data_IF_407467918801
#
_entry.id   IF_407467918801
#
_cell.length_a   1.000
_cell.length_b   1.000
_cell.length_c   1.000
_cell.angle_alpha   90.00
_cell.angle_beta   90.00
_cell.angle_gamma   90.00
#
_symmetry.space_group_name_H-M   'P 1'
#
loop_
_entity.id
_entity.type
_entity.pdbx_description
1 polymer ?
#
# COMPACT_ATOMS: atom_id res chain seq x y z
N UNK A 1 11.65 -1.57 -47.05
CA UNK A 1 10.63 -1.38 -47.08
C UNK A 1 9.44 -2.78 -46.83
N UNK A 2 8.42 -2.58 -46.34
CA UNK A 2 7.83 -3.74 -46.15
C UNK A 2 6.50 -3.87 -47.01
N UNK A 3 5.95 -2.61 -47.46
CA UNK A 3 4.97 -2.35 -48.32
C UNK A 3 5.20 -2.81 -49.78
N UNK A 4 6.94 -2.43 -50.04
CA UNK A 4 7.35 -3.05 -51.54
C UNK A 4 7.95 -3.92 -51.84
N UNK A 5 8.35 -4.32 -50.28
CA UNK A 5 9.26 -5.89 -50.15
C UNK A 5 10.58 -5.74 -50.84
N UNK A 6 11.39 -4.54 -50.45
CA UNK A 6 12.34 -4.07 -51.08
C UNK A 6 13.49 -3.69 -50.09
N UNK A 7 14.39 -3.77 -50.27
CA UNK A 7 15.22 -2.90 -49.27
C UNK A 7 15.58 -1.71 -50.11
N UNK A 8 15.42 -0.41 -49.25
CA UNK A 8 15.68 1.13 -49.77
C UNK A 8 16.92 1.06 -48.68
N UNK A 9 17.79 1.80 -49.99
CA UNK A 9 18.89 2.46 -49.27
C UNK A 9 18.56 4.03 -49.45
N UNK A 10 18.58 5.13 -48.37
CA UNK A 10 18.28 6.88 -48.57
C UNK A 10 19.31 7.53 -48.32
N UNK A 11 20.49 8.16 -49.50
CA UNK A 11 21.09 9.25 -49.21
C UNK A 11 20.74 10.34 -48.11
N UNK A 12 20.79 10.79 -47.32
CA UNK A 12 20.95 11.81 -46.27
C UNK A 12 21.73 12.34 -45.58
N UNK A 13 21.48 13.78 -45.26
CA UNK A 13 22.42 14.55 -44.53
C UNK A 13 21.71 14.44 -43.29
N UNK A 14 20.97 14.41 -42.74
CA UNK A 14 20.44 13.89 -41.50
C UNK A 14 19.26 12.89 -41.06
N UNK A 15 19.55 12.43 -39.85
CA UNK A 15 18.93 11.10 -39.77
C UNK A 15 18.36 11.83 -38.12
N UNK A 16 17.02 11.71 -38.02
CA UNK A 16 16.26 12.18 -36.60
C UNK A 16 15.12 10.69 -36.34
N UNK A 17 16.04 10.37 -35.41
CA UNK A 17 15.42 9.30 -34.54
C UNK A 17 14.45 9.79 -33.41
N UNK A 18 13.15 9.15 -33.64
CA UNK A 18 11.95 8.95 -32.79
C UNK A 18 12.02 7.97 -31.57
N UNK A 19 13.51 8.77 -30.69
CA UNK A 19 13.41 7.83 -29.45
C UNK A 19 12.12 7.81 -28.39
N UNK A 20 11.95 6.25 -27.90
CA UNK A 20 11.01 6.23 -26.87
C UNK A 20 11.26 6.78 -25.55
N UNK A 21 10.10 7.50 -25.21
CA UNK A 21 10.09 8.12 -23.81
C UNK A 21 9.91 6.29 -22.77
N UNK A 22 11.17 6.97 -21.62
CA UNK A 22 11.69 5.87 -20.40
C UNK A 22 11.00 6.71 -19.30
N UNK A 23 10.98 6.01 -18.08
CA UNK A 23 10.77 5.93 -16.71
C UNK A 23 11.79 7.23 -16.47
N UNK A 24 12.30 8.25 -15.45
CA UNK A 24 12.89 9.04 -14.65
C UNK A 24 13.81 7.82 -13.88
N UNK A 25 15.23 8.23 -14.16
CA UNK A 25 15.97 7.50 -13.28
C UNK A 25 15.78 7.44 -11.73
N UNK A 26 15.23 8.67 -11.43
CA UNK A 26 15.07 8.84 -10.43
C UNK A 26 13.43 8.13 -9.78
N UNK A 27 12.80 7.38 -10.53
CA UNK A 27 11.51 6.82 -10.22
C UNK A 27 11.47 5.54 -8.91
N UNK A 28 12.66 4.94 -9.20
CA UNK A 28 12.68 3.92 -7.64
C UNK A 28 12.69 4.46 -6.69
N UNK A 29 13.69 5.64 -6.65
CA UNK A 29 13.61 6.59 -5.22
C UNK A 29 12.37 7.10 -4.65
N UNK A 30 11.60 8.15 -5.82
CA UNK A 30 10.23 8.82 -5.67
C UNK A 30 9.51 7.60 -5.05
N UNK A 31 9.39 6.07 -5.69
CA UNK A 31 8.44 4.67 -5.69
C UNK A 31 8.94 4.47 -3.95
N UNK A 32 9.84 4.30 -3.37
CA UNK A 32 10.40 3.88 -1.79
C UNK A 32 9.58 5.27 -1.12
N UNK A 33 10.22 6.76 -1.21
CA UNK A 33 9.73 7.71 -0.32
C UNK A 33 8.47 7.81 -0.21
N UNK A 34 7.39 7.35 -1.31
CA UNK A 34 6.56 7.45 -0.80
C UNK A 34 5.51 6.18 -1.08
N UNK A 35 6.19 4.96 -1.34
CA UNK A 35 5.71 3.99 -0.98
C UNK A 35 4.56 3.49 -1.80
N UNK A 36 4.56 3.98 -2.81
CA UNK A 36 3.53 3.90 -4.25
C UNK A 36 4.55 2.99 -5.52
N UNK A 37 3.30 1.94 -6.29
CA UNK A 37 3.95 1.12 -6.84
C UNK A 37 4.19 1.65 -8.53
N UNK A 38 5.13 0.69 -9.05
CA UNK A 38 6.04 0.89 -10.58
C UNK A 38 5.35 -0.38 -11.08
N UNK A 39 4.47 -0.03 -12.54
CA UNK A 39 3.93 -0.98 -13.29
C UNK A 39 5.68 -1.91 -13.75
N UNK A 40 5.06 -2.90 -14.87
CA UNK A 40 6.08 -3.43 -15.19
C UNK A 40 7.46 -2.97 -16.22
N UNK A 41 6.82 -1.03 -16.93
CA UNK A 41 7.55 -0.47 -17.83
C UNK A 41 8.42 0.34 -17.07
N UNK A 42 8.40 0.64 -15.29
CA UNK A 42 9.24 1.43 -14.47
C UNK A 42 8.49 2.79 -14.27
N UNK A 43 6.86 2.65 -15.05
CA UNK A 43 6.21 3.80 -14.56
C UNK A 43 5.38 3.56 -13.30
N UNK A 44 4.71 4.78 -12.64
CA UNK A 44 4.17 4.70 -11.57
C UNK A 44 2.85 4.52 -12.03
N UNK A 45 2.44 3.40 -11.04
CA UNK A 45 1.03 2.79 -11.61
C UNK A 45 -0.14 3.55 -10.76
N UNK A 46 -0.92 3.34 -11.27
CA UNK A 46 -2.47 4.20 -10.47
C UNK A 46 -3.15 2.66 -9.70
N UNK A 47 -4.27 3.75 -9.09
CA UNK A 47 -4.66 2.85 -7.79
C UNK A 47 -6.08 2.15 -9.34
N UNK A 48 -6.92 2.50 -10.08
CA UNK A 48 -7.33 1.84 -11.21
C UNK A 48 -7.64 2.72 -12.40
N UNK A 49 -7.44 1.85 -13.59
CA UNK A 49 -7.67 2.44 -14.76
C UNK A 49 -8.48 3.70 -15.10
N UNK A 50 -9.47 3.00 -14.65
CA UNK A 50 -11.14 3.89 -14.95
C UNK A 50 -11.67 4.89 -13.85
N UNK A 51 -11.84 4.01 -12.33
CA UNK A 51 -12.30 4.56 -11.30
C UNK A 51 -11.68 5.95 -10.55
N UNK A 52 -10.03 5.67 -10.87
CA UNK A 52 -9.10 6.04 -10.31
C UNK A 52 -7.50 6.31 -10.89
N UNK A 53 -7.42 6.94 -11.79
CA UNK A 53 -6.67 7.19 -12.96
C UNK A 53 -5.64 7.90 -12.50
N UNK A 54 -5.60 8.88 -11.58
CA UNK A 54 -4.80 10.21 -10.72
C UNK A 54 -4.47 9.61 -9.65
N UNK A 55 -5.15 8.73 -9.15
CA UNK A 55 -4.97 8.39 -7.73
C UNK A 55 -3.51 7.41 -7.86
N UNK A 56 -3.52 7.31 -6.21
CA UNK A 56 -2.40 5.77 -6.24
C UNK A 56 -3.16 5.12 -4.88
N UNK A 57 -3.05 3.65 -4.69
CA UNK A 57 -3.41 3.12 -3.97
C UNK A 57 -3.42 3.51 -2.68
N UNK A 58 -2.19 4.18 -2.47
CA UNK A 58 -1.86 5.08 -0.91
C UNK A 58 -2.44 6.53 -0.80
N UNK A 59 -3.21 6.13 -0.13
CA UNK A 59 -4.48 7.99 0.20
C UNK A 59 -3.14 9.16 -0.02
N UNK A 60 -4.12 10.53 -0.33
CA UNK A 60 -3.30 11.49 -0.17
C UNK A 60 -2.48 11.64 -1.35
N UNK A 61 -1.47 10.60 -1.85
CA UNK A 61 -0.97 10.56 -2.75
C UNK A 61 -1.31 10.65 -4.33
N UNK A 62 -1.21 11.56 -5.27
CA UNK A 62 -1.47 11.65 -7.12
C UNK A 62 -0.92 11.75 -7.45
N UNK A 63 -1.33 11.21 -8.93
CA UNK A 63 -0.29 10.67 -9.73
C UNK A 63 -0.86 11.24 -11.19
N UNK A 64 -0.04 12.53 -11.91
CA UNK A 64 -0.10 13.15 -13.29
C UNK A 64 1.09 12.98 -14.04
N UNK A 65 1.25 13.42 -15.19
CA UNK A 65 1.89 13.85 -16.31
C UNK A 65 2.80 12.14 -16.66
N UNK A 66 4.34 12.47 -17.27
CA UNK A 66 4.57 11.36 -17.83
C UNK A 66 5.63 10.60 -17.38
N UNK A 67 5.02 10.77 -15.86
CA UNK A 67 5.60 9.46 -14.40
C UNK A 67 4.61 8.43 -14.54
N UNK A 68 3.73 8.13 -15.17
CA UNK A 68 2.25 7.57 -15.29
C UNK A 68 2.76 6.95 -16.84
N UNK A 69 2.95 7.43 -17.54
CA UNK A 69 3.32 6.60 -19.06
C UNK A 69 3.68 7.61 -19.96
N UNK A 70 4.17 6.92 -21.28
CA UNK A 70 4.30 8.44 -22.44
C UNK A 70 2.79 8.66 -23.21
N UNK A 71 2.75 9.90 -22.96
CA UNK A 71 1.24 10.49 -22.96
C UNK A 71 1.59 11.88 -23.46
N UNK A 72 0.06 12.03 -24.63
CA UNK A 72 0.11 13.76 -25.02
C UNK A 72 0.12 14.88 -23.75
N UNK A 73 0.64 16.19 -24.68
CA UNK A 73 0.33 17.25 -23.68
C UNK A 73 -1.43 17.54 -23.14
N UNK A 74 -2.12 17.30 -24.07
CA UNK A 74 -3.48 17.49 -23.72
C UNK A 74 -4.09 16.51 -22.75
N UNK A 75 -3.21 15.34 -22.67
CA UNK A 75 -3.82 14.53 -21.34
C UNK A 75 -3.38 14.52 -20.26
N UNK A 76 -1.82 15.04 -20.53
CA UNK A 76 -1.10 15.53 -19.49
C UNK A 76 -1.65 16.68 -18.49
N UNK A 77 -2.57 17.65 -19.18
CA UNK A 77 -3.15 18.31 -18.60
C UNK A 77 -4.65 18.10 -17.85
N UNK A 78 -5.25 17.36 -18.66
CA UNK A 78 -6.57 16.67 -18.08
C UNK A 78 -6.22 16.22 -16.80
N UNK A 79 -5.40 15.15 -17.01
CA UNK A 79 -4.41 14.17 -16.06
C UNK A 79 -4.07 15.13 -14.84
N UNK A 80 -3.51 16.47 -14.86
CA UNK A 80 -3.30 17.70 -13.82
C UNK A 80 -4.26 18.29 -13.62
N UNK A 81 -5.06 18.36 -14.15
CA UNK A 81 -6.62 19.09 -13.56
C UNK A 81 -7.35 17.72 -12.92
N UNK A 82 -6.86 16.58 -13.01
CA UNK A 82 -7.66 15.49 -12.04
C UNK A 82 -7.10 15.28 -11.26
N UNK A 83 -5.91 14.84 -10.72
CA UNK A 83 -5.25 15.21 -9.95
C UNK A 83 -5.39 16.25 -8.62
N UNK A 84 -5.24 17.64 -9.33
CA UNK A 84 -5.13 18.64 -8.65
C UNK A 84 -7.08 18.74 -8.04
N UNK A 85 -7.93 18.24 -8.49
CA UNK A 85 -9.13 18.14 -8.19
C UNK A 85 -9.59 17.18 -6.72
N UNK A 86 -8.36 16.21 -7.34
CA UNK A 86 -8.85 14.60 -6.22
C UNK A 86 -8.01 15.59 -4.69
N UNK A 87 -6.80 16.19 -5.05
CA UNK A 87 -6.02 16.80 -4.01
C UNK A 87 -7.26 17.89 -3.38
N UNK A 88 -7.94 18.37 -3.75
CA UNK A 88 -8.67 19.35 -3.30
C UNK A 88 -9.45 19.23 -2.67
N UNK A 89 -10.20 17.67 -3.19
CA UNK A 89 -10.91 16.92 -2.05
C UNK A 89 -10.82 16.52 -0.45
N UNK A 90 -9.55 16.57 -0.96
CA UNK A 90 -8.97 16.43 0.99
C UNK A 90 -7.89 17.71 1.56
N UNK A 91 -7.90 18.96 0.65
CA UNK A 91 -7.69 20.16 1.26
C UNK A 91 -8.55 20.83 2.03
N UNK A 92 -10.02 20.74 1.14
CA UNK A 92 -10.69 21.60 1.56
C UNK A 92 -11.81 21.02 2.74
N UNK A 93 -11.04 20.20 3.10
CA UNK A 93 -12.11 19.21 4.40
C UNK A 93 -10.69 19.88 6.25
N UNK A 94 -11.68 20.01 6.93
CA UNK A 94 -11.06 20.30 8.26
C UNK A 94 -10.53 18.99 8.96
N UNK A 95 -10.98 17.71 8.64
CA UNK A 95 -10.31 16.55 9.16
C UNK A 95 -11.01 15.74 7.94
N UNK A 96 -9.67 14.44 7.84
CA UNK A 96 -10.35 13.10 7.14
C UNK A 96 -10.20 12.13 7.74
N UNK A 97 -11.50 11.04 7.31
CA UNK A 97 -11.60 9.76 8.25
C UNK A 97 -10.63 8.84 7.54
N UNK A 98 -9.77 8.17 8.54
CA UNK A 98 -9.16 7.18 8.68
C UNK A 98 -9.39 5.90 8.85
N UNK A 99 -9.44 4.77 8.02
CA UNK A 99 -9.59 3.58 8.09
C UNK A 99 -10.07 3.10 9.59
N UNK A 100 -10.69 2.33 9.95
CA UNK A 100 -10.92 1.74 11.60
C UNK A 100 -9.77 0.54 11.53
N UNK A 101 -9.42 -0.06 10.64
CA UNK A 101 -8.90 -1.57 10.34
C UNK A 101 -7.25 -1.32 11.44
N UNK A 102 -7.22 -0.53 12.39
CA UNK A 102 -6.02 -0.16 13.21
C UNK A 102 -5.82 -1.62 14.25
N UNK A 103 -4.24 -1.31 14.59
CA UNK A 103 -4.03 -2.74 15.78
C UNK A 103 -4.45 -1.76 16.86
N UNK A 104 -4.74 -3.05 18.08
CA UNK A 104 -4.47 -2.35 19.27
C UNK A 104 -4.00 -3.01 20.05
N UNK A 105 -3.68 -2.61 21.50
CA UNK A 105 -2.64 -3.75 22.36
C UNK A 105 -3.92 -3.59 23.81
N UNK A 106 -4.10 -4.95 23.76
CA UNK A 106 -4.17 -5.31 25.27
C UNK A 106 -3.49 -5.51 26.30
N UNK A 107 -3.41 -4.21 26.90
CA UNK A 107 -2.09 -4.32 28.29
C UNK A 107 -1.71 -5.09 29.43
N UNK A 108 -3.28 -5.36 29.24
CA UNK A 108 -3.07 -6.93 30.70
C UNK A 108 -1.89 -7.79 30.19
N UNK A 109 -2.44 -7.99 28.75
CA UNK A 109 -1.18 -9.48 28.22
C UNK A 109 0.16 -9.01 27.52
N UNK A 110 0.36 -7.67 27.48
CA UNK A 110 1.19 -6.82 26.96
C UNK A 110 2.63 -6.85 27.87
N UNK A 111 3.49 -7.77 27.55
CA UNK A 111 4.67 -7.79 27.96
C UNK A 111 6.08 -6.87 27.81
N UNK A 112 5.42 -5.70 27.20
CA UNK A 112 6.36 -5.17 27.05
C UNK A 112 7.96 -4.99 25.97
N UNK A 113 7.54 -6.30 25.10
CA UNK A 113 8.84 -6.60 24.82
C UNK A 113 9.53 -6.01 23.31
N UNK A 114 8.55 -5.15 22.91
CA UNK A 114 9.13 -4.39 21.82
C UNK A 114 9.35 -5.13 20.17
N UNK A 115 8.62 -5.96 20.16
CA UNK A 115 8.58 -7.20 18.88
C UNK A 115 7.87 -6.43 18.18
N UNK A 116 6.70 -6.03 18.46
CA UNK A 116 5.65 -5.04 17.55
C UNK A 116 6.29 -3.71 17.16
N UNK A 117 6.51 -3.12 17.81
CA UNK A 117 7.83 -1.70 17.61
C UNK A 117 8.33 -1.73 16.59
N UNK A 118 9.45 -2.70 16.95
CA UNK A 118 10.58 -3.46 15.94
C UNK A 118 10.45 -3.60 14.49
N UNK A 119 8.93 -3.87 14.09
CA UNK A 119 8.78 -4.40 12.93
C UNK A 119 7.87 -3.16 11.90
N UNK A 120 7.46 -2.35 13.02
CA UNK A 120 6.33 -1.28 12.26
C UNK A 120 7.12 -0.22 11.57
N UNK A 121 6.44 -0.83 9.97
CA UNK A 121 7.73 0.79 8.08
C UNK A 121 6.94 1.84 8.85
N UNK A 122 6.27 2.34 9.57
CA UNK A 122 5.25 3.45 9.91
C UNK A 122 5.49 4.28 11.07
N UNK A 123 6.20 3.60 11.78
CA UNK A 123 6.47 3.61 13.41
C UNK A 123 5.12 4.13 14.32
N UNK A 124 4.48 3.57 14.29
CA UNK A 124 2.86 3.56 14.34
C UNK A 124 2.79 2.89 15.69
N UNK A 125 3.77 2.54 16.79
CA UNK A 125 3.51 1.84 17.68
C UNK A 125 5.00 2.58 18.85
N UNK A 126 4.43 2.71 20.08
CA UNK A 126 5.28 3.00 20.62
C UNK A 126 5.38 2.48 22.40
N UNK A 127 6.73 2.62 22.94
CA UNK A 127 6.72 2.01 24.22
C UNK A 127 6.37 3.18 25.38
N UNK A 128 5.69 3.02 25.89
CA UNK A 128 5.47 3.03 27.27
C UNK A 128 5.27 2.68 28.99
N UNK A 129 5.66 3.83 29.83
CA UNK A 129 6.29 3.15 31.35
C UNK A 129 4.43 3.44 32.05
N UNK A 130 3.91 2.50 32.41
CA UNK A 130 2.67 2.23 33.25
C UNK A 130 2.82 1.58 34.12
N UNK A 131 1.81 1.37 35.26
CA UNK A 131 2.25 0.81 36.86
C UNK A 131 1.83 -0.63 36.44
N UNK A 132 1.74 -1.26 35.01
CA UNK A 132 1.79 -2.36 35.14
C UNK A 132 3.50 -2.82 34.39
N UNK A 133 4.08 -2.00 34.33
CA UNK A 133 5.38 -2.16 33.79
C UNK A 133 5.50 -1.43 32.25
N UNK A 134 6.57 -1.69 31.38
CA UNK A 134 6.03 -1.03 30.15
C UNK A 134 5.36 -1.60 29.10
N UNK A 135 4.55 -1.10 28.62
CA UNK A 135 3.11 -1.41 27.61
C UNK A 135 3.90 -0.83 26.00
N UNK A 136 2.99 -1.77 25.03
CA UNK A 136 3.50 -0.83 23.86
C UNK A 136 1.70 -0.24 23.85
N UNK A 137 1.72 0.90 22.85
CA UNK A 137 0.96 1.72 22.37
C UNK A 137 0.90 2.17 20.77
N UNK A 138 0.02 1.38 20.32
CA UNK A 138 -0.64 2.05 18.71
C UNK A 138 -1.00 3.87 18.96
N UNK A 139 -0.45 4.51 18.08
CA UNK A 139 -1.11 5.66 17.72
C UNK A 139 -1.83 5.20 15.98
N UNK A 140 -2.87 5.83 16.59
CA UNK A 140 -3.91 5.63 15.04
C UNK A 140 -3.63 6.07 14.13
N UNK A 141 -3.04 7.61 14.10
CA UNK A 141 -2.84 8.22 12.70
C UNK A 141 -2.13 7.80 12.13
N UNK A 142 -1.43 7.17 12.52
CA UNK A 142 0.20 5.95 11.75
C UNK A 142 0.16 4.86 11.20
N UNK A 143 -1.06 3.99 12.14
CA UNK A 143 -1.43 3.08 11.79
C UNK A 143 -1.95 2.88 10.27
N UNK A 144 -1.74 1.97 9.46
CA UNK A 144 -1.92 1.59 8.30
C UNK A 144 -2.62 0.39 8.22
N UNK A 145 -2.78 -0.31 9.57
CA UNK A 145 -3.50 -1.63 9.43
C UNK A 145 -3.05 -2.63 8.77
N UNK A 146 -1.21 -2.78 8.66
CA UNK A 146 -1.04 -4.46 7.34
C UNK A 146 -1.32 -5.30 8.75
N UNK A 147 -1.24 -5.28 9.89
CA UNK A 147 -1.26 -6.69 11.02
C UNK A 147 0.17 -7.24 10.96
N UNK A 148 1.32 -6.76 10.74
CA UNK A 148 2.25 -7.40 11.03
C UNK A 148 2.81 -7.18 12.28
N UNK A 149 2.61 -6.80 13.28
CA UNK A 149 2.92 -6.83 14.51
C UNK A 149 1.90 -7.74 15.19
N UNK A 150 0.96 -8.03 14.38
CA UNK A 150 0.05 -9.03 15.34
C UNK A 150 0.57 -10.92 15.25
N UNK A 151 1.17 -10.83 13.87
CA UNK A 151 2.02 -11.83 13.86
C UNK A 151 3.33 -11.98 14.72
N UNK A 152 3.93 -11.05 15.03
CA UNK A 152 5.34 -11.13 16.14
C UNK A 152 4.66 -11.07 17.43
N UNK A 153 3.75 -10.68 18.14
CA UNK A 153 3.45 -10.86 19.66
C UNK A 153 3.45 -12.09 20.27
N UNK A 154 4.36 -12.15 20.54
CA UNK A 154 4.63 -13.79 21.61
C UNK A 154 3.33 -14.29 22.53
N UNK A 155 2.59 -13.00 23.10
CA UNK A 155 1.41 -13.60 23.98
C UNK A 155 0.30 -12.78 23.22
N UNK A 156 0.20 -12.78 22.14
CA UNK A 156 -1.58 -11.82 21.25
C UNK A 156 -2.00 -10.78 21.93
N UNK A 157 -1.47 -10.31 22.57
CA UNK A 157 -1.48 -8.61 23.20
C UNK A 157 -1.37 -7.51 21.87
N UNK A 158 -1.51 -8.00 20.89
CA UNK A 158 -1.72 -7.07 19.85
C UNK A 158 -2.81 -7.49 18.79
N UNK A 159 -4.10 -6.98 18.41
CA UNK A 159 -4.38 -7.31 17.55
C UNK A 159 -4.91 -6.20 16.39
N UNK A 160 -5.29 -6.79 14.67
CA UNK A 160 -5.84 -6.01 14.52
C UNK A 160 -7.47 -5.87 14.04
N UNK A 161 -8.19 -4.86 14.15
CA UNK A 161 -9.51 -4.60 14.21
C UNK A 161 -10.05 -5.23 12.96
N UNK A 162 -11.45 -5.74 12.83
CA UNK A 162 -12.27 -6.66 11.72
C UNK A 162 -10.89 -7.52 11.43
N UNK A 163 -9.89 -7.96 11.42
CA UNK A 163 -9.14 -9.49 10.97
C UNK A 163 -8.19 -9.70 12.36
N UNK A 164 -9.46 -9.61 13.48
CA UNK A 164 -9.23 -10.60 14.83
C UNK A 164 -9.49 -11.76 14.53
N UNK A 165 -8.34 -12.78 15.55
CA UNK A 165 -7.84 -14.43 15.40
C UNK A 165 -9.19 -14.95 15.71
N UNK A 166 -10.67 -14.43 16.25
CA UNK A 166 -11.40 -14.87 16.32
C UNK A 166 -12.59 -14.75 14.95
N UNK A 167 -12.50 -13.77 14.18
CA UNK A 167 -13.02 -13.60 13.01
C UNK A 167 -12.33 -14.04 11.74
N UNK A 168 -11.09 -14.33 11.57
CA UNK A 168 -10.25 -14.97 10.72
C UNK A 168 -10.24 -16.74 11.30
N UNK A 169 -10.51 -17.00 12.47
CA UNK A 169 -11.33 -19.03 12.47
C UNK A 169 -12.48 -18.80 12.25
N UNK A 170 -13.59 -17.94 12.60
CA UNK A 170 -14.80 -18.12 12.31
C UNK A 170 -14.96 -17.79 10.54
N UNK A 171 -14.40 -17.30 10.26
CA UNK A 171 -14.31 -17.39 8.44
C UNK A 171 -13.99 -19.07 7.87
N UNK A 172 -12.63 -19.45 8.31
CA UNK A 172 -12.14 -20.70 8.38
C UNK A 172 -12.83 -21.85 8.11
N UNK A 173 -13.99 -21.77 9.87
CA UNK A 173 -14.57 -22.73 10.32
C UNK A 173 -16.22 -22.71 9.45
N UNK A 174 -16.48 -21.38 8.75
CA UNK A 174 -17.68 -21.37 8.39
C UNK A 174 -17.80 -21.99 6.69
N UNK A 175 -15.79 -22.15 6.36
CA UNK A 175 -15.70 -22.57 4.62
C UNK A 175 -15.44 -24.54 4.78
N UNK A 176 -14.76 -24.95 5.77
CA UNK A 176 -14.46 -26.34 6.26
C UNK A 176 -15.23 -26.88 7.52
N UNK A 177 -16.90 -26.56 7.24
CA UNK A 177 -17.62 -26.97 8.21
C UNK A 177 -17.88 -28.64 8.66
N UNK A 178 -16.88 -29.29 8.03
CA UNK A 178 -16.50 -30.83 8.56
C UNK A 178 -15.45 -31.12 9.46
N UNK A 179 -14.48 -29.91 9.77
CA UNK A 179 -13.89 -29.90 11.27
C UNK A 179 -14.90 -29.46 12.31
N UNK A 180 -15.54 -28.76 12.51
CA UNK A 180 -16.11 -28.30 13.47
C UNK A 180 -17.12 -29.97 14.29
N UNK A 181 -17.21 -30.71 13.51
CA UNK A 181 -17.36 -32.20 14.52
C UNK A 181 -16.53 -33.08 15.07
N UNK A 182 -15.40 -32.68 14.67
CA UNK A 182 -13.90 -33.38 15.29
C UNK A 182 -14.14 -33.00 16.78
N UNK A 183 -14.41 -33.82 17.68
CA UNK A 183 -14.56 -33.80 19.26
C UNK A 183 -12.97 -33.44 19.50
N UNK A 184 -12.53 -32.77 20.66
CA UNK A 184 -11.74 -32.78 21.57
C UNK A 184 -10.64 -33.53 21.73
N UNK A 185 -9.65 -34.20 20.56
CA UNK A 185 -9.45 -35.76 21.18
C UNK A 185 -7.78 -35.16 20.72
N UNK A 186 -7.23 -34.72 21.95
CA UNK A 186 -6.24 -35.01 22.43
C UNK A 186 -6.08 -34.44 23.70
N UNK A 187 -6.04 -35.32 24.38
CA UNK A 187 -5.80 -35.33 25.93
C UNK A 187 -3.84 -35.29 25.54
N UNK A 188 -3.26 -34.54 26.16
CA UNK A 188 -2.21 -34.44 26.16
C UNK A 188 -1.55 -34.91 27.64
N UNK A 189 -0.91 -36.44 27.69
CA UNK A 189 -0.41 -36.67 28.46
C UNK A 189 1.25 -36.19 28.98
#
# INVERSE_FOLDING_TARGET
DPILGKRLSIDTDSLALAAAVIPSATSNEISRLFKVPLNPDGFFLEAHVKLRPVDFAADGVFLCGMAHYPKHISETISQAYGAAGRATTILSKDSVIASGAICEVNESECIGCGACQSVCQYGAIELHDTPQGKKARVIPVLCKGDGVCNSKCPTGAISLKHFTDDEIFAQIDAEVPALAEVPALVEVH
#
